data_IF_250735677645
#
_entry.id   IF_250735677645
#
_cell.length_a   1.000
_cell.length_b   1.000
_cell.length_c   1.000
_cell.angle_alpha   90.00
_cell.angle_beta   90.00
_cell.angle_gamma   90.00
#
_symmetry.space_group_name_H-M   'P 1'
#
loop_
_entity.id
_entity.type
_entity.pdbx_description
1 polymer ?
#
# COMPACT_ATOMS: atom_id res chain seq x y z
N UNK A 1 -2.86 4.91 14.24
CA UNK A 1 -4.04 5.39 15.51
C UNK A 1 -3.84 5.57 16.86
N UNK A 2 -4.43 6.91 17.43
CA UNK A 2 -3.59 7.46 18.45
C UNK A 2 -4.86 6.66 19.41
N UNK A 3 -3.80 6.18 20.54
CA UNK A 3 -4.71 5.62 21.52
C UNK A 3 -5.01 6.82 22.99
N UNK A 4 -6.64 6.84 23.38
CA UNK A 4 -6.69 7.80 24.29
C UNK A 4 -7.12 6.95 25.16
N UNK A 5 -6.81 7.83 26.06
CA UNK A 5 -6.84 7.50 27.44
C UNK A 5 -7.93 8.19 28.00
N UNK A 6 -9.29 7.56 28.03
CA UNK A 6 -10.02 8.14 29.02
C UNK A 6 -10.46 7.89 30.23
N UNK A 7 -10.62 8.28 31.63
CA UNK A 7 -10.81 8.08 33.02
C UNK A 7 -12.40 8.66 33.19
N UNK A 8 -13.00 7.89 33.54
CA UNK A 8 -14.45 8.12 33.77
C UNK A 8 -15.26 8.46 32.37
N UNK A 9 -15.62 7.73 31.51
CA UNK A 9 -16.89 8.02 30.85
C UNK A 9 -17.87 6.81 31.18
N UNK A 10 -18.42 7.48 31.99
CA UNK A 10 -20.01 7.01 32.33
C UNK A 10 -20.98 7.62 31.43
N UNK A 11 -20.64 6.96 30.02
CA UNK A 11 -21.66 7.77 29.45
C UNK A 11 -22.61 6.78 28.75
N UNK A 12 -23.85 7.70 29.05
CA UNK A 12 -25.17 6.51 29.09
C UNK A 12 -25.40 6.84 27.48
N UNK A 13 -25.82 5.67 26.45
CA UNK A 13 -26.30 6.10 25.60
C UNK A 13 -25.27 6.60 24.60
N UNK A 14 -24.16 5.62 24.26
CA UNK A 14 -22.97 5.75 23.39
C UNK A 14 -22.16 7.30 23.85
N UNK A 15 -22.27 8.18 24.72
CA UNK A 15 -21.22 9.11 24.73
C UNK A 15 -20.42 9.22 25.78
N UNK A 16 -18.99 10.09 25.69
CA UNK A 16 -18.25 10.55 26.32
C UNK A 16 -18.80 11.20 27.43
N UNK A 17 -19.14 11.07 29.05
CA UNK A 17 -19.20 11.99 29.81
C UNK A 17 -17.67 12.68 30.25
N UNK A 18 -17.83 14.19 30.51
CA UNK A 18 -16.50 14.77 31.10
C UNK A 18 -17.76 15.61 32.26
N UNK A 19 -16.67 16.33 33.49
CA UNK A 19 -17.18 16.81 34.31
C UNK A 19 -16.13 17.73 34.67
N UNK A 20 -16.30 18.97 34.88
CA UNK A 20 -15.39 19.86 35.57
C UNK A 20 -14.80 20.18 36.64
N UNK A 21 -15.65 19.17 37.81
CA UNK A 21 -15.13 18.94 38.89
C UNK A 21 -14.67 17.55 39.36
N UNK A 22 -13.30 17.59 40.13
CA UNK A 22 -13.13 16.34 40.72
C UNK A 22 -14.43 15.38 41.01
N UNK A 23 -14.56 14.01 40.91
CA UNK A 23 -15.17 13.59 41.72
C UNK A 23 -15.17 13.43 43.32
N UNK A 24 -15.84 12.87 44.49
CA UNK A 24 -15.72 12.69 45.87
C UNK A 24 -14.06 12.27 45.96
N UNK A 25 -13.53 11.12 45.07
CA UNK A 25 -12.61 10.42 45.48
C UNK A 25 -11.24 10.70 44.79
N UNK A 26 -11.77 11.94 44.46
CA UNK A 26 -10.48 12.91 43.54
C UNK A 26 -10.15 12.55 42.18
N UNK A 27 -11.12 11.66 41.51
CA UNK A 27 -10.68 11.39 40.43
C UNK A 27 -11.17 12.68 39.24
N UNK A 28 -10.44 12.62 38.05
CA UNK A 28 -10.45 13.92 37.48
C UNK A 28 -11.20 13.42 35.87
N UNK A 29 -11.92 14.40 35.39
CA UNK A 29 -12.59 13.59 33.90
C UNK A 29 -11.68 14.47 32.87
N UNK A 30 -11.44 13.86 31.64
CA UNK A 30 -10.36 14.54 31.03
C UNK A 30 -10.33 13.40 29.53
N UNK A 31 -9.71 14.00 28.80
CA UNK A 31 -9.38 13.11 27.45
C UNK A 31 -7.88 13.40 27.47
N UNK A 32 -7.07 12.66 27.02
CA UNK A 32 -5.76 12.98 26.58
C UNK A 32 -5.28 11.70 25.68
N UNK A 33 -3.84 12.32 24.55
CA UNK A 33 -3.83 11.59 23.68
C UNK A 33 -2.23 10.79 24.64
N UNK A 34 -1.77 9.87 24.34
CA UNK A 34 -0.58 9.26 25.00
C UNK A 34 0.38 9.30 24.17
N UNK A 35 -0.15 8.71 22.88
CA UNK A 35 0.75 9.12 21.55
C UNK A 35 0.41 9.77 20.89
N UNK A 36 1.63 10.88 19.95
CA UNK A 36 1.72 11.53 18.70
C UNK A 36 1.26 10.75 18.00
N UNK A 37 -0.09 11.74 17.06
CA UNK A 37 -0.10 10.96 15.77
C UNK A 37 0.63 12.52 14.82
N UNK A 38 1.67 13.23 15.19
CA UNK A 38 2.04 14.15 14.26
C UNK A 38 2.32 15.69 14.94
N UNK A 39 1.56 16.55 14.08
CA UNK A 39 1.04 17.98 14.76
C UNK A 39 -0.29 17.81 14.87
N UNK A 40 -0.64 18.34 15.72
CA UNK A 40 -2.54 18.42 15.72
C UNK A 40 -2.46 20.05 14.75
N UNK A 41 -3.68 19.77 13.96
CA UNK A 41 -4.17 21.19 13.27
C UNK A 41 -5.87 21.32 14.02
N UNK A 42 -6.23 19.89 13.86
CA UNK A 42 -7.97 20.44 14.46
C UNK A 42 -8.68 19.54 15.56
N UNK A 43 -9.35 19.55 16.38
CA UNK A 43 -10.02 19.41 17.26
C UNK A 43 -12.08 19.44 16.99
N UNK A 44 -12.27 18.38 16.41
CA UNK A 44 -14.22 18.16 16.01
C UNK A 44 -14.65 17.44 16.92
N UNK A 45 -15.62 18.34 17.57
CA UNK A 45 -16.60 17.12 18.07
C UNK A 45 -18.27 17.32 18.01
N UNK A 46 -18.89 16.14 18.30
CA UNK A 46 -19.93 15.76 18.18
C UNK A 46 -20.47 15.79 19.64
N UNK A 47 -21.67 16.84 19.62
CA UNK A 47 -22.03 16.95 20.82
C UNK A 47 -23.43 16.38 21.16
N UNK A 48 -23.54 15.36 22.36
CA UNK A 48 -25.20 14.92 22.50
C UNK A 48 -25.60 15.63 23.01
N UNK A 49 -27.04 15.44 22.83
CA UNK A 49 -28.78 16.23 23.12
C UNK A 49 -28.37 16.34 24.18
N UNK A 50 -27.60 15.85 25.15
CA UNK A 50 -28.11 16.07 26.17
C UNK A 50 -26.81 17.06 27.38
N UNK A 51 -26.09 17.62 26.17
CA UNK A 51 -25.09 18.73 26.74
C UNK A 51 -25.73 20.07 26.49
N UNK A 52 -25.75 20.78 27.89
CA UNK A 52 -26.23 22.07 27.91
C UNK A 52 -25.72 23.45 27.16
N UNK A 53 -26.97 23.82 26.21
CA UNK A 53 -25.88 24.99 25.52
C UNK A 53 -24.61 26.05 26.40
N UNK A 54 -24.03 26.14 25.37
CA UNK A 54 -23.15 26.94 26.43
C UNK A 54 -21.92 26.16 27.19
N UNK A 55 -22.27 24.97 27.43
CA UNK A 55 -21.17 24.23 28.08
C UNK A 55 -19.76 24.21 27.17
N UNK A 56 -18.76 24.20 28.05
CA UNK A 56 -17.12 25.12 27.25
C UNK A 56 -16.16 23.28 27.69
N UNK A 57 -15.55 22.93 26.60
CA UNK A 57 -14.68 21.92 26.68
C UNK A 57 -13.02 22.79 26.02
N UNK A 58 -12.75 22.73 27.05
CA UNK A 58 -10.79 23.50 27.16
C UNK A 58 -10.42 21.98 26.47
N UNK A 59 -9.61 23.16 25.62
CA UNK A 59 -8.29 22.23 24.89
C UNK A 59 -7.18 22.43 24.72
N UNK A 60 -6.60 21.57 25.24
CA UNK A 60 -4.93 21.91 25.62
C UNK A 60 -3.56 21.38 24.62
N UNK A 61 -2.39 21.48 24.31
CA UNK A 61 -1.60 21.10 23.63
C UNK A 61 -0.69 21.18 24.56
N UNK A 62 0.33 20.15 24.07
CA UNK A 62 1.53 19.55 24.43
C UNK A 62 2.72 19.02 23.36
N UNK A 63 3.98 19.51 24.50
CA UNK A 63 5.29 18.65 22.93
C UNK A 63 5.67 17.27 24.21
N UNK A 64 4.92 16.72 25.40
CA UNK A 64 5.20 16.00 25.75
C UNK A 64 3.76 15.40 26.43
N UNK A 65 4.09 13.81 25.91
CA UNK A 65 2.49 12.75 26.40
C UNK A 65 2.08 13.32 27.31
N UNK A 66 0.76 13.10 27.53
CA UNK A 66 0.27 13.09 28.63
C UNK A 66 0.22 11.49 29.04
N UNK A 67 0.15 11.30 30.43
CA UNK A 67 -0.01 9.87 31.07
C UNK A 67 -1.41 9.62 31.47
N UNK A 68 -2.11 10.43 31.97
CA UNK A 68 -3.41 9.94 32.22
C UNK A 68 -4.16 11.71 32.74
N UNK A 69 -5.46 11.83 32.31
CA UNK A 69 -6.17 12.80 33.03
C UNK A 69 -6.30 13.67 33.99
N UNK A 70 -5.20 13.03 34.82
CA UNK A 70 -5.09 14.02 35.97
C UNK A 70 -4.36 14.90 35.76
N UNK A 71 -3.16 14.83 34.23
CA UNK A 71 -2.39 16.04 33.98
C UNK A 71 -3.01 16.89 33.49
N UNK A 72 -4.06 16.86 33.62
CA UNK A 72 -5.37 18.43 33.15
C UNK A 72 -5.44 19.10 34.22
N UNK A 73 -5.06 18.62 35.51
CA UNK A 73 -5.33 19.21 36.77
C UNK A 73 -4.41 19.93 37.53
N UNK A 74 -3.12 19.29 37.04
CA UNK A 74 -1.47 20.10 37.60
C UNK A 74 -0.84 20.80 36.49
N UNK A 75 -0.92 22.45 36.77
CA UNK A 75 -0.27 23.41 36.01
C UNK A 75 1.34 22.98 35.50
N UNK A 76 2.24 22.02 35.79
CA UNK A 76 3.26 21.64 35.57
C UNK A 76 3.41 20.84 34.67
N UNK A 77 2.04 19.88 34.64
CA UNK A 77 1.56 19.17 32.92
C UNK A 77 0.30 19.12 32.25
N UNK A 78 -0.50 20.04 32.71
CA UNK A 78 -2.06 20.45 31.34
C UNK A 78 -1.61 21.15 30.37
N UNK A 79 0.10 21.31 30.02
CA UNK A 79 0.19 22.09 28.62
C UNK A 79 -0.31 23.32 28.44
N UNK A 80 -0.01 23.71 27.42
CA UNK A 80 -0.59 25.28 26.87
C UNK A 80 -2.16 25.30 26.59
N UNK A 81 -2.91 26.05 27.70
CA UNK A 81 -4.34 26.36 27.18
C UNK A 81 -4.60 26.60 25.49
N UNK A 82 -5.06 25.89 24.61
CA UNK A 82 -5.06 26.69 23.44
C UNK A 82 -6.53 27.53 22.97
N UNK A 83 -7.68 26.66 23.59
CA UNK A 83 -8.21 27.88 23.33
C UNK A 83 -9.91 26.22 23.73
N UNK A 84 -11.31 26.62 23.48
CA UNK A 84 -12.42 25.92 23.53
C UNK A 84 -13.25 25.89 22.87
N UNK A 85 -14.01 24.74 22.46
CA UNK A 85 -15.28 24.30 21.42
C UNK A 85 -16.36 24.86 22.89
N UNK A 86 -17.40 25.20 22.61
CA UNK A 86 -18.87 25.56 23.04
C UNK A 86 -19.86 25.35 22.32
N UNK A 87 -20.60 24.51 23.06
CA UNK A 87 -21.73 24.05 22.78
C UNK A 87 -22.85 25.11 22.02
N UNK A 88 -23.01 25.09 21.33
CA UNK A 88 -24.35 25.83 20.67
C UNK A 88 -23.95 26.63 20.13
N UNK A 89 -22.12 27.36 19.86
CA UNK A 89 -21.45 27.78 19.75
C UNK A 89 -20.69 27.10 18.19
N UNK A 90 -19.90 26.21 18.61
CA UNK A 90 -18.82 25.72 17.34
C UNK A 90 -18.89 23.77 18.16
N UNK A 91 -18.43 23.53 16.82
CA UNK A 91 -17.87 22.23 16.36
C UNK A 91 -16.91 21.63 16.30
N UNK A 92 -16.20 22.83 16.25
CA UNK A 92 -14.73 22.82 16.05
C UNK A 92 -13.99 23.68 16.67
N UNK A 93 -12.36 23.41 16.59
CA UNK A 93 -11.26 24.30 16.69
C UNK A 93 -10.16 24.04 16.00
N UNK A 94 -9.29 24.82 15.11
CA UNK A 94 -8.63 24.95 14.38
C UNK A 94 -7.03 25.13 15.66
N UNK A 95 -6.41 24.06 15.85
CA UNK A 95 -4.92 24.40 16.76
C UNK A 95 -3.62 25.14 15.59
N UNK A 96 -3.27 26.26 16.45
CA UNK A 96 -2.49 27.19 15.78
C UNK A 96 -1.03 26.85 16.78
N UNK A 97 -0.10 26.63 15.85
CA UNK A 97 1.44 26.04 16.97
C UNK A 97 1.75 24.53 16.69
N UNK A 98 2.89 23.90 17.17
CA UNK A 98 3.24 22.76 17.18
C UNK A 98 3.61 22.24 17.98
N UNK A 99 1.98 21.19 18.16
CA UNK A 99 1.74 20.13 19.35
C UNK A 99 1.58 18.84 19.00
N UNK A 100 2.31 18.25 19.81
CA UNK A 100 2.18 16.92 18.82
C UNK A 100 1.23 15.82 19.94
N UNK A 101 0.74 16.68 21.30
CA UNK A 101 0.00 16.01 21.86
C UNK A 101 -1.12 17.11 22.55
N UNK A 102 -2.83 16.23 22.44
CA UNK A 102 -3.90 17.05 22.93
C UNK A 102 -4.82 16.62 24.04
N UNK A 103 -5.09 17.53 24.49
CA UNK A 103 -5.88 16.95 25.81
C UNK A 103 -7.17 17.94 25.88
N UNK A 104 -7.72 17.56 26.76
CA UNK A 104 -9.81 17.97 26.84
C UNK A 104 -10.17 18.03 27.85
N UNK A 105 -10.47 18.90 28.51
CA UNK A 105 -11.73 18.95 29.63
C UNK A 105 -12.68 19.97 29.49
N UNK A 106 -14.07 19.79 30.59
CA UNK A 106 -14.65 20.65 30.64
C UNK A 106 -14.47 21.67 31.37
N UNK A 107 -14.78 22.55 31.05
CA UNK A 107 -14.46 23.69 31.81
C UNK A 107 -15.55 24.41 33.08
N UNK A 108 -16.66 23.73 32.44
CA UNK A 108 -18.30 24.35 33.43
C UNK A 108 -19.20 23.09 33.46
N UNK A 109 -19.29 22.50 34.58
CA UNK A 109 -20.66 21.32 34.81
C UNK A 109 -20.04 20.12 34.02
N UNK A 110 -21.42 19.25 33.57
CA UNK A 110 -21.32 18.13 32.87
C UNK A 110 -21.58 18.30 31.25
N UNK A 111 -20.76 17.42 30.47
CA UNK A 111 -21.25 17.62 29.26
C UNK A 111 -20.78 16.21 28.47
N UNK A 112 -21.79 15.59 27.00
CA UNK A 112 -21.56 14.69 26.55
C UNK A 112 -21.44 15.06 25.12
N UNK A 113 -20.39 13.35 24.91
CA UNK A 113 -19.81 14.07 23.47
C UNK A 113 -20.03 12.00 22.90
N UNK A 114 -20.20 12.50 21.70
CA UNK A 114 -20.86 11.65 20.69
C UNK A 114 -19.65 11.12 20.10
N UNK A 115 -18.61 12.11 19.61
CA UNK A 115 -17.24 11.81 19.00
C UNK A 115 -16.43 13.07 19.60
N UNK A 116 -15.21 12.69 19.07
CA UNK A 116 -14.13 13.11 19.14
C UNK A 116 -12.90 12.90 17.93
N UNK A 117 -12.81 13.66 17.03
CA UNK A 117 -11.53 13.72 16.38
C UNK A 117 -10.75 14.62 15.94
N UNK A 118 -9.31 14.13 16.16
CA UNK A 118 -8.43 14.72 16.30
C UNK A 118 -8.00 14.78 14.57
N UNK A 119 -7.35 16.08 14.11
CA UNK A 119 -6.55 15.95 12.69
C UNK A 119 -5.69 15.80 12.96
N UNK A 120 -3.98 15.52 12.79
CA UNK A 120 -3.17 15.89 12.60
C UNK A 120 -2.41 15.81 11.36
N UNK A 121 -1.57 16.96 11.63
CA UNK A 121 -0.78 16.99 10.02
C UNK A 121 0.15 15.66 10.36
N UNK A 122 0.23 14.94 9.43
CA UNK A 122 1.73 14.17 9.61
C UNK A 122 2.78 14.41 9.29
N UNK A 123 3.78 15.27 10.19
CA UNK A 123 4.47 15.25 9.71
C UNK A 123 5.48 14.39 9.09
N UNK A 124 5.97 14.74 7.25
CA UNK A 124 6.62 13.93 6.74
C UNK A 124 7.46 13.05 7.64
N UNK A 125 6.88 12.13 7.76
CA UNK A 125 7.93 10.64 8.86
C UNK A 125 9.06 10.91 8.49
N UNK A 126 10.55 11.11 8.93
CA UNK A 126 11.21 10.88 8.24
C UNK A 126 11.63 10.12 7.41
N UNK A 127 11.87 10.32 5.95
CA UNK A 127 11.64 9.50 5.09
C UNK A 127 12.26 8.38 4.49
N UNK A 128 11.46 7.30 4.62
CA UNK A 128 12.63 6.25 5.27
C UNK A 128 12.70 5.66 3.32
N UNK A 129 13.76 5.43 3.35
CA UNK A 129 14.02 4.25 1.98
C UNK A 129 14.12 3.20 2.11
N UNK A 130 13.24 2.69 1.39
CA UNK A 130 12.49 1.16 0.69
C UNK A 130 13.25 0.91 -0.40
N UNK A 131 14.50 -0.12 -0.04
CA UNK A 131 15.47 -0.72 -1.53
C UNK A 131 14.71 -2.27 -1.85
N UNK A 132 13.96 -2.32 -3.11
CA UNK A 132 13.78 -2.95 -3.84
C UNK A 132 15.11 -3.96 -4.98
N UNK A 133 15.35 -5.35 -4.50
CA UNK A 133 16.28 -6.02 -5.21
C UNK A 133 15.70 -6.86 -6.65
N UNK A 134 15.97 -6.30 -7.45
CA UNK A 134 15.42 -6.28 -9.16
C UNK A 134 16.00 -8.00 -9.64
N UNK A 135 15.42 -8.42 -10.38
CA UNK A 135 15.85 -9.76 -10.70
C UNK A 135 15.42 -9.18 -12.66
N UNK A 136 16.75 -9.15 -13.24
CA UNK A 136 16.86 -8.37 -14.39
C UNK A 136 15.94 -7.42 -14.80
N UNK A 137 15.84 -6.18 -14.02
CA UNK A 137 14.86 -5.15 -13.93
C UNK A 137 13.69 -5.29 -13.27
N UNK A 138 13.40 -6.02 -12.65
CA UNK A 138 11.82 -6.56 -12.00
C UNK A 138 11.79 -6.74 -10.60
N UNK A 139 11.05 -6.44 -10.38
CA UNK A 139 10.72 -6.90 -8.66
C UNK A 139 9.75 -6.50 -7.92
N UNK A 140 9.02 -6.99 -7.07
CA UNK A 140 7.92 -6.65 -6.54
C UNK A 140 7.61 -6.05 -4.95
N UNK A 141 7.02 -4.92 -4.92
CA UNK A 141 7.14 -3.90 -3.78
C UNK A 141 5.63 -4.14 -3.11
N UNK A 142 5.32 -3.86 -1.57
CA UNK A 142 4.51 -3.32 -0.96
C UNK A 142 4.66 -2.76 0.13
N UNK A 143 4.19 -1.64 0.53
CA UNK A 143 4.32 -0.74 1.58
C UNK A 143 3.12 -0.17 2.16
N UNK A 144 3.10 -0.22 3.91
CA UNK A 144 2.01 0.18 4.05
C UNK A 144 1.50 2.05 4.29
N UNK A 145 2.79 2.57 4.27
CA UNK A 145 3.02 4.08 3.16
C UNK A 145 2.93 4.02 1.57
N UNK A 146 2.64 5.49 1.32
CA UNK A 146 2.67 5.46 0.11
C UNK A 146 4.24 6.01 -0.05
N UNK A 147 4.87 5.87 -1.40
CA UNK A 147 5.99 5.61 -1.82
C UNK A 147 6.50 6.59 -3.21
N UNK A 148 7.18 7.74 -2.95
CA UNK A 148 7.64 7.85 -4.26
C UNK A 148 8.54 6.97 -4.93
N UNK A 149 8.28 7.02 -6.81
CA UNK A 149 8.95 6.60 -7.06
C UNK A 149 9.88 6.98 -7.56
N UNK A 150 11.37 5.95 -7.32
CA UNK A 150 13.06 6.79 -8.21
C UNK A 150 12.94 6.69 -9.47
N UNK A 151 14.43 7.65 -9.67
CA UNK A 151 14.60 7.78 -11.48
C UNK A 151 14.68 6.78 -11.83
N UNK A 152 14.37 6.67 -12.71
CA UNK A 152 14.98 5.36 -13.94
C UNK A 152 13.96 4.34 -13.64
N UNK A 153 12.77 4.07 -12.81
CA UNK A 153 12.45 3.32 -12.44
C UNK A 153 10.53 3.49 -12.93
N UNK A 154 9.92 2.31 -12.82
CA UNK A 154 8.07 2.61 -12.96
C UNK A 154 7.30 1.51 -12.55
N UNK A 155 6.28 2.01 -11.53
CA UNK A 155 5.35 0.77 -10.98
C UNK A 155 4.46 0.38 -11.87
N UNK A 156 3.84 -0.61 -11.55
CA UNK A 156 2.38 -1.23 -12.30
C UNK A 156 1.74 -2.14 -11.55
N UNK A 157 0.19 -1.80 -11.81
CA UNK A 157 -0.29 -3.12 -11.12
C UNK A 157 -0.86 -3.98 -12.08
N UNK A 158 -0.79 -5.24 -11.88
CA UNK A 158 -1.78 -6.23 -13.06
C UNK A 158 -3.08 -6.48 -12.58
N UNK A 159 -3.87 -5.74 -13.90
CA UNK A 159 -5.30 -5.43 -14.42
C UNK A 159 -5.85 -7.05 -14.72
N UNK A 160 -4.83 -7.63 -15.27
CA UNK A 160 -5.62 -9.28 -16.07
C UNK A 160 -4.44 -10.11 -16.32
N UNK A 161 -4.75 -11.15 -17.34
CA UNK A 161 -3.83 -12.09 -17.83
C UNK A 161 -4.29 -12.33 -18.76
N UNK A 162 -3.49 -12.10 -20.09
CA UNK A 162 -4.27 -12.67 -21.61
C UNK A 162 -3.40 -13.79 -22.26
N UNK A 163 -3.76 -15.17 -22.97
CA UNK A 163 -2.71 -15.69 -23.30
C UNK A 163 -1.58 -16.15 -22.53
N UNK A 164 -1.22 -16.20 -21.24
CA UNK A 164 -0.29 -16.71 -20.55
C UNK A 164 0.42 -15.57 -19.95
N UNK A 165 0.24 -14.10 -20.64
CA UNK A 165 1.16 -13.38 -20.44
C UNK A 165 0.24 -12.14 -19.17
N UNK A 166 1.11 -11.41 -18.63
CA UNK A 166 0.72 -10.18 -17.61
C UNK A 166 0.05 -9.38 -18.29
N UNK A 167 -1.76 -8.56 -18.10
CA UNK A 167 -1.98 -7.35 -18.36
C UNK A 167 -1.42 -6.21 -17.12
N UNK A 168 -0.02 -5.51 -17.52
CA UNK A 168 0.56 -4.81 -16.75
C UNK A 168 -0.06 -3.70 -16.81
N UNK A 169 -0.13 -2.83 -16.28
CA UNK A 169 -0.80 -0.83 -15.93
C UNK A 169 0.33 -0.08 -15.46
N UNK A 170 1.91 -0.01 -16.31
CA UNK A 170 2.37 0.99 -15.59
C UNK A 170 2.20 2.34 -14.94
N UNK A 171 1.20 2.58 -14.79
CA UNK A 171 0.35 3.81 -13.87
C UNK A 171 1.49 4.82 -12.86
N UNK A 172 2.17 4.31 -12.64
CA UNK A 172 3.29 5.24 -11.37
C UNK A 172 4.74 5.48 -12.62
N UNK A 173 4.72 6.62 -12.83
CA UNK A 173 5.94 6.88 -13.30
C UNK A 173 7.01 7.41 -12.06
N UNK A 174 8.60 7.60 -12.39
CA UNK A 174 9.44 8.20 -12.39
C UNK A 174 8.88 9.78 -11.62
N UNK A 175 8.91 9.74 -10.29
CA UNK A 175 8.54 11.09 -9.69
C UNK A 175 7.18 10.85 -9.20
N UNK A 176 6.59 10.17 -9.81
CA UNK A 176 4.73 10.20 -9.09
C UNK A 176 5.07 9.00 -7.85
N UNK A 177 3.59 9.31 -7.08
CA UNK A 177 3.63 8.30 -5.81
C UNK A 177 2.63 7.08 -5.92
N UNK A 178 3.03 5.47 -5.71
CA UNK A 178 2.24 4.50 -5.22
C UNK A 178 1.72 4.62 -4.46
N UNK A 179 0.32 4.60 -4.00
CA UNK A 179 -0.52 4.81 -2.70
C UNK A 179 -0.30 3.86 -1.64
N UNK A 180 -0.30 4.48 -0.71
CA UNK A 180 -0.32 3.47 0.66
C UNK A 180 -0.81 1.95 0.17
N UNK A 181 -0.51 0.94 1.23
CA UNK A 181 -0.97 -0.37 0.53
C UNK A 181 -1.25 -0.98 -0.76
N UNK A 182 -0.84 -0.33 -1.77
CA UNK A 182 -0.83 -1.03 -3.41
C UNK A 182 0.39 -1.59 -3.77
N UNK A 183 -0.13 -3.26 -3.77
CA UNK A 183 1.19 -3.84 -4.01
C UNK A 183 1.80 -4.27 -5.42
N UNK A 184 2.77 -3.51 -5.88
CA UNK A 184 3.05 -3.44 -7.46
C UNK A 184 4.39 -4.28 -8.08
N UNK A 185 4.08 -3.74 -9.14
CA UNK A 185 5.29 -4.66 -9.85
C UNK A 185 6.35 -3.50 -10.46
N UNK A 186 7.30 -3.41 -10.24
CA UNK A 186 8.85 -2.57 -10.09
C UNK A 186 9.23 -3.03 -11.54
N UNK A 187 9.76 -2.19 -12.27
CA UNK A 187 9.71 -1.82 -13.63
C UNK A 187 11.42 -0.79 -13.88
N UNK A 188 12.54 -1.59 -13.64
CA UNK A 188 13.59 -0.20 -13.71
C UNK A 188 14.71 -1.35 -14.54
N UNK A 189 14.91 -1.37 -16.13
CA UNK A 189 15.45 -1.64 -16.28
C UNK A 189 17.21 -1.54 -16.31
N UNK A 190 18.05 -2.35 -16.35
CA UNK A 190 19.40 -2.73 -16.47
C UNK A 190 19.92 -2.22 -14.71
N UNK A 191 19.20 -2.20 -14.07
CA UNK A 191 19.36 -2.22 -12.55
C UNK A 191 19.06 -3.02 -11.82
N UNK A 192 20.36 -3.61 -10.75
CA UNK A 192 20.05 -4.35 -9.56
C UNK A 192 19.13 -4.49 -8.30
N UNK A 193 18.90 -2.60 -7.88
CA UNK A 193 17.80 -1.88 -7.24
C UNK A 193 17.73 -1.06 -7.36
N UNK A 194 16.61 -0.39 -7.25
CA UNK A 194 15.95 0.71 -6.70
C UNK A 194 15.66 1.07 -5.57
N UNK A 195 16.05 2.54 -4.94
CA UNK A 195 15.19 3.08 -3.66
C UNK A 195 14.38 3.54 -3.33
N UNK A 196 13.12 3.21 -3.26
CA UNK A 196 12.20 4.71 -2.98
C UNK A 196 12.06 5.53 -1.63
N UNK A 197 11.95 6.40 -1.65
CA UNK A 197 11.19 6.75 -0.75
C UNK A 197 10.14 7.29 0.08
N UNK A 198 9.62 6.89 1.37
CA UNK A 198 8.33 7.15 1.43
C UNK A 198 7.59 8.58 1.48
N UNK A 199 6.59 8.40 1.40
CA UNK A 199 5.91 9.96 1.08
C UNK A 199 4.53 10.21 2.03
N UNK A 200 4.19 11.42 1.92
CA UNK A 200 2.33 11.08 2.16
C UNK A 200 1.46 11.47 0.60
N UNK A 201 0.28 10.44 0.63
CA UNK A 201 -0.80 10.52 -0.61
C UNK A 201 -1.86 10.42 0.16
N UNK A 202 -3.00 11.57 -0.75
CA UNK A 202 -3.90 11.05 -0.36
C UNK A 202 -5.03 9.92 -1.46
N UNK A 203 -3.67 9.47 -2.13
CA UNK A 203 -4.16 8.36 -3.26
C UNK A 203 -4.92 7.21 -3.09
N UNK A 204 -6.26 6.58 -3.19
CA UNK A 204 -6.41 5.58 -2.88
C UNK A 204 -5.68 4.40 -3.48
N UNK A 205 -5.32 3.38 -3.13
CA UNK A 205 -5.04 1.95 -3.39
C UNK A 205 -5.93 1.61 -5.06
N UNK A 206 -5.52 1.03 -5.76
CA UNK A 206 -6.55 0.74 -6.96
C UNK A 206 -7.43 -0.18 -6.79
N UNK A 207 -8.70 -0.65 -7.03
CA UNK A 207 -9.29 -1.89 -6.72
C UNK A 207 -9.29 -3.10 -7.43
N UNK A 208 -8.78 -2.95 -8.94
CA UNK A 208 -8.38 -3.78 -9.89
C UNK A 208 -6.68 -4.11 -10.20
N UNK A 209 -6.63 -4.59 -9.09
CA UNK A 209 -5.11 -4.94 -8.91
C UNK A 209 -5.08 -6.94 -8.58
N UNK A 210 -4.56 -7.86 -9.31
CA UNK A 210 -4.29 -8.92 -9.32
C UNK A 210 -3.39 -8.36 -8.31
N UNK A 211 -2.13 -8.27 -8.44
CA UNK A 211 -1.32 -8.39 -7.01
C UNK A 211 -1.69 -7.84 -5.38
N UNK A 212 -1.24 -9.28 -4.28
CA UNK A 212 -1.72 -9.23 -3.44
C UNK A 212 -0.33 -8.60 -2.14
N UNK A 213 -0.06 -7.47 -1.25
CA UNK A 213 0.88 -7.47 -0.31
C UNK A 213 0.74 -8.08 0.47
N UNK A 214 2.55 -8.63 1.09
CA UNK A 214 2.34 -9.37 2.30
C UNK A 214 3.09 -8.27 3.07
N UNK A 215 2.17 -7.89 4.67
CA UNK A 215 2.60 -7.19 5.16
C UNK A 215 3.32 -7.52 6.04
N UNK A 216 3.73 -8.78 6.58
CA UNK A 216 4.22 -9.26 7.30
C UNK A 216 5.03 -10.71 6.94
N UNK A 217 5.95 -11.20 7.18
CA UNK A 217 7.18 -12.56 6.97
C UNK A 217 5.87 -13.47 7.05
N UNK A 218 5.67 -14.51 6.55
CA UNK A 218 5.22 -15.64 6.55
C UNK A 218 4.36 -16.07 5.57
N UNK A 219 2.80 -17.16 5.88
CA UNK A 219 3.22 -17.86 4.70
C UNK A 219 1.93 -17.21 4.98
N UNK A 220 0.66 -16.92 3.71
CA UNK A 220 -0.38 -15.58 3.80
C UNK A 220 -1.60 -16.82 3.65
N UNK A 221 -2.65 -16.07 4.00
CA UNK A 221 -3.76 -17.29 3.59
C UNK A 221 -4.44 -17.66 2.71
N UNK A 222 -4.47 -18.80 2.18
CA UNK A 222 -4.68 -19.47 0.85
C UNK A 222 -6.48 -19.31 0.56
N UNK A 223 -6.88 -18.22 -0.07
CA UNK A 223 -8.53 -18.22 -0.27
C UNK A 223 -8.89 -19.71 -1.61
N UNK A 224 -10.12 -20.66 -1.59
CA UNK A 224 -10.28 -21.82 -2.40
C UNK A 224 -10.06 -21.71 -4.17
N UNK A 225 -10.80 -20.78 -4.55
CA UNK A 225 -10.82 -20.08 -5.83
C UNK A 225 -9.65 -19.91 -6.43
N UNK A 226 -8.69 -19.40 -5.97
CA UNK A 226 -7.07 -18.94 -6.46
C UNK A 226 -6.00 -19.67 -6.40
N UNK A 227 -5.37 -18.92 -7.27
CA UNK A 227 -3.89 -19.85 -8.19
C UNK A 227 -2.67 -18.67 -7.44
N UNK A 228 -1.94 -18.99 -6.85
CA UNK A 228 -0.67 -18.12 -6.42
C UNK A 228 0.87 -18.25 -7.19
N UNK A 229 1.11 -16.99 -7.75
CA UNK A 229 2.21 -17.27 -7.84
C UNK A 229 3.65 -16.02 -7.43
N UNK A 230 4.49 -16.00 -7.75
CA UNK A 230 5.83 -15.31 -7.00
C UNK A 230 6.46 -15.55 -8.14
N UNK A 231 7.38 -13.72 -8.44
CA UNK A 231 8.17 -13.76 -9.17
C UNK A 231 9.36 -14.25 -8.92
N UNK A 232 9.92 -14.92 -10.07
CA UNK A 232 10.88 -16.11 -9.84
C UNK A 232 11.48 -16.13 -11.24
N UNK A 233 12.66 -16.84 -11.45
CA UNK A 233 13.16 -17.08 -12.40
C UNK A 233 12.82 -19.34 -12.33
N UNK A 234 12.66 -19.54 -14.00
CA UNK A 234 12.22 -20.58 -13.88
C UNK A 234 13.70 -21.46 -13.88
N UNK A 235 14.01 -22.18 -13.08
CA UNK A 235 14.99 -22.95 -13.05
C UNK A 235 15.23 -24.19 -13.54
N UNK A 236 13.99 -24.52 -14.11
CA UNK A 236 14.03 -25.89 -15.09
C UNK A 236 14.16 -25.84 -16.36
N UNK A 237 14.60 -24.42 -17.23
CA UNK A 237 14.52 -24.10 -18.49
C UNK A 237 15.84 -23.73 -18.20
N UNK A 238 16.37 -24.28 -19.92
CA UNK A 238 18.33 -23.93 -19.96
C UNK A 238 18.52 -22.26 -19.90
N UNK A 239 17.16 -21.28 -20.60
CA UNK A 239 16.86 -20.23 -20.21
C UNK A 239 16.28 -19.70 -18.93
N UNK A 240 16.68 -19.02 -17.99
CA UNK A 240 16.61 -18.47 -17.25
C UNK A 240 15.64 -17.21 -17.49
N UNK A 241 14.14 -18.04 -17.72
CA UNK A 241 12.76 -16.93 -17.76
C UNK A 241 12.30 -16.52 -16.63
N UNK A 242 11.98 -15.14 -16.42
CA UNK A 242 11.76 -14.60 -15.30
C UNK A 242 10.24 -14.34 -15.57
N UNK A 243 9.57 -14.74 -14.11
CA UNK A 243 8.01 -14.65 -14.55
C UNK A 243 7.35 -14.79 -13.53
N UNK A 244 5.96 -14.91 -13.45
CA UNK A 244 5.09 -15.55 -12.09
C UNK A 244 4.50 -17.10 -12.10
N UNK A 245 5.76 -17.54 -11.26
CA UNK A 245 5.47 -18.97 -11.13
C UNK A 245 4.73 -19.27 -10.02
N UNK A 246 4.04 -20.77 -9.80
CA UNK A 246 3.54 -21.07 -8.77
C UNK A 246 4.20 -21.03 -7.39
N UNK A 247 4.01 -20.79 -6.42
CA UNK A 247 4.90 -20.63 -5.71
C UNK A 247 5.10 -21.81 -4.56
N UNK A 248 4.15 -22.32 -4.90
CA UNK A 248 3.89 -24.22 -4.37
C UNK A 248 3.54 -24.97 -5.04
N UNK A 249 3.10 -26.32 -4.88
CA UNK A 249 2.62 -26.94 -5.62
C UNK A 249 1.39 -27.00 -5.71
N UNK A 250 0.66 -27.14 -7.18
CA UNK A 250 -1.00 -27.09 -6.90
C UNK A 250 -1.36 -25.07 -6.66
N UNK A 251 -0.11 -24.54 -7.01
CA UNK A 251 -0.77 -22.90 -6.95
C UNK A 251 -1.24 -23.04 -5.56
N UNK A 252 -0.73 -23.56 -4.08
CA UNK A 252 -1.04 -22.95 -2.72
C UNK A 252 -0.46 -21.99 -2.36
N UNK A 253 -0.65 -21.46 -1.16
CA UNK A 253 0.02 -20.45 -0.43
C UNK A 253 1.31 -21.00 0.03
N UNK A 254 2.38 -19.76 -0.06
CA UNK A 254 3.86 -19.68 0.25
C UNK A 254 4.16 -19.15 1.28
N UNK A 255 5.41 -19.11 1.39
CA UNK A 255 5.86 -18.05 2.30
C UNK A 255 6.37 -16.80 1.44
N UNK A 256 5.87 -15.87 2.29
CA UNK A 256 6.17 -14.25 1.72
C UNK A 256 7.08 -13.49 2.57
N UNK A 257 8.41 -12.83 2.14
CA UNK A 257 8.48 -11.57 3.16
C UNK A 257 7.63 -10.41 2.88
N UNK A 258 7.68 -9.88 4.10
CA UNK A 258 7.01 -8.85 4.11
C UNK A 258 7.58 -7.56 3.32
N UNK A 259 6.75 -6.50 2.71
CA UNK A 259 7.30 -5.59 1.75
C UNK A 259 7.31 -6.43 0.16
N UNK A 260 6.84 -7.77 0.22
CA UNK A 260 6.39 -7.73 -1.22
C UNK A 260 5.50 -8.38 -1.64
N UNK A 261 5.46 -8.23 -2.72
CA UNK A 261 4.06 -8.63 -3.48
C UNK A 261 4.23 -10.06 -4.52
N UNK A 262 2.78 -10.73 -4.43
CA UNK A 262 2.86 -12.11 -5.23
C UNK A 262 1.22 -11.68 -5.97
N UNK A 263 1.11 -12.80 -7.23
CA UNK A 263 0.15 -12.24 -7.68
C UNK A 263 -0.90 -13.54 -7.50
N UNK A 264 -2.65 -13.30 -7.36
CA UNK A 264 -3.43 -14.06 -7.33
C UNK A 264 -4.38 -13.89 -8.20
N UNK A 265 -4.38 -14.87 -9.14
CA UNK A 265 -5.47 -15.20 -10.28
C UNK A 265 -6.47 -16.44 -9.80
N UNK A 266 -7.81 -15.65 -9.99
CA UNK A 266 -8.82 -17.05 -10.02
C UNK A 266 -8.75 -18.80 -10.89
N UNK A 267 -8.92 -19.55 -10.67
CA UNK A 267 -8.91 -20.82 -11.22
C UNK A 267 -9.49 -20.91 -12.27
N UNK A 268 -10.92 -20.36 -12.32
CA UNK A 268 -11.86 -20.04 -14.02
C UNK A 268 -10.89 -19.13 -14.56
N UNK A 269 -9.99 -18.22 -14.16
CA UNK A 269 -9.34 -17.48 -15.43
C UNK A 269 -7.60 -17.85 -15.22
N UNK A 270 -7.27 -18.18 -14.79
CA UNK A 270 -5.88 -18.65 -14.77
C UNK A 270 -6.19 -20.22 -15.48
N UNK A 271 -7.07 -21.19 -15.12
CA UNK A 271 -6.77 -22.54 -16.26
C UNK A 271 -5.81 -23.51 -15.44
N UNK A 272 -5.68 -23.43 -14.48
CA UNK A 272 -4.27 -24.33 -14.23
C UNK A 272 -2.91 -23.62 -14.99
N UNK A 273 -2.48 -22.79 -15.75
CA UNK A 273 -1.89 -22.25 -15.69
C UNK A 273 -0.71 -22.25 -14.60
N UNK A 274 0.61 -22.69 -15.00
CA UNK A 274 1.72 -23.06 -13.76
C UNK A 274 2.00 -21.70 -13.88
N UNK A 275 2.27 -20.94 -14.77
CA UNK A 275 2.62 -19.14 -15.35
C UNK A 275 2.62 -18.42 -16.07
N UNK A 276 2.55 -17.27 -15.66
CA UNK A 276 2.65 -15.94 -16.35
C UNK A 276 3.89 -15.28 -16.78
N UNK A 277 4.34 -15.09 -17.83
CA UNK A 277 5.19 -14.20 -18.52
C UNK A 277 4.89 -12.54 -18.22
N UNK A 278 6.00 -11.67 -17.96
CA UNK A 278 5.69 -10.38 -17.82
C UNK A 278 5.66 -9.46 -19.25
N UNK A 279 4.51 -8.54 -19.28
CA UNK A 279 5.07 -7.85 -20.18
C UNK A 279 6.56 -7.90 -21.07
N UNK A 280 6.46 -7.32 -22.05
CA UNK A 280 7.83 -7.20 -23.21
C UNK A 280 8.38 -8.91 -23.17
N UNK A 281 8.23 -10.02 -22.65
CA UNK A 281 8.74 -10.81 -22.63
C UNK A 281 7.90 -11.84 -23.44
N UNK A 282 7.10 -11.79 -24.54
CA UNK A 282 6.89 -12.21 -25.72
C UNK A 282 8.42 -12.98 -26.39
N UNK A 283 9.23 -13.42 -25.48
CA UNK A 283 10.81 -13.41 -25.83
C UNK A 283 10.82 -15.73 -26.23
N UNK A 284 9.32 -15.60 -26.26
CA UNK A 284 9.45 -17.28 -27.30
C UNK A 284 8.96 -17.08 -28.66
N UNK A 285 8.94 -16.00 -29.18
CA UNK A 285 8.52 -15.85 -30.73
C UNK A 285 9.81 -15.19 -31.38
N UNK A 286 10.14 -13.90 -30.47
CA UNK A 286 11.55 -13.14 -31.25
C UNK A 286 12.61 -14.13 -31.16
N UNK A 287 12.55 -14.10 -29.70
CA UNK A 287 14.25 -15.34 -29.36
C UNK A 287 13.83 -16.75 -30.02
N UNK A 288 13.09 -16.83 -30.36
CA UNK A 288 13.12 -18.55 -31.65
C UNK A 288 13.18 -18.00 -32.97
N UNK A 289 12.99 -16.69 -33.41
CA UNK A 289 13.31 -16.24 -34.30
C UNK A 289 14.91 -15.52 -34.94
N UNK A 290 15.34 -15.13 -33.85
CA UNK A 290 16.85 -14.79 -33.95
C UNK A 290 17.41 -16.45 -33.89
N UNK A 291 17.08 -17.12 -32.76
CA UNK A 291 17.69 -18.59 -32.55
C UNK A 291 17.72 -18.97 -33.85
N UNK A 292 16.82 -18.93 -34.45
CA UNK A 292 16.31 -20.12 -35.75
C UNK A 292 16.93 -19.12 -37.03
N UNK A 293 17.54 -17.98 -37.07
CA UNK A 293 18.26 -17.54 -38.03
C UNK A 293 19.46 -18.28 -38.55
N UNK A 294 20.17 -18.16 -37.22
CA UNK A 294 21.31 -18.96 -37.14
C UNK A 294 21.58 -20.35 -37.43
N UNK A 295 20.37 -20.83 -37.25
CA UNK A 295 20.65 -22.45 -37.56
C UNK A 295 19.10 -22.66 -38.48
N UNK A 296 18.96 -21.73 -39.17
CA UNK A 296 17.63 -22.10 -40.22
C UNK A 296 17.89 -22.91 -41.68
N UNK A 297 16.82 -24.26 -41.38
CA UNK A 297 17.23 -25.27 -42.40
C UNK A 297 15.67 -24.44 -43.35
N UNK A 298 16.07 -24.25 -44.50
CA UNK A 298 15.15 -24.07 -45.74
C UNK A 298 15.07 -24.93 -46.74
N UNK A 299 13.94 -25.54 -47.03
CA UNK A 299 13.56 -26.38 -48.49
C UNK A 299 12.56 -25.85 -49.34
N UNK A 300 12.87 -25.55 -50.63
CA UNK A 300 11.99 -25.66 -51.29
C UNK A 300 10.66 -26.68 -51.62
N UNK A 301 9.61 -26.53 -52.00
CA UNK A 301 8.33 -27.72 -51.88
C UNK A 301 8.70 -28.87 -52.28
N UNK A 302 9.63 -28.86 -53.83
CA UNK A 302 10.40 -29.92 -54.11
C UNK A 302 11.54 -30.24 -53.29
N UNK A 303 11.96 -30.07 -52.05
CA UNK A 303 12.50 -30.58 -51.30
C UNK A 303 13.76 -30.39 -51.31
N UNK A 304 14.49 -29.44 -52.15
CA UNK A 304 15.72 -28.48 -52.02
C UNK A 304 15.96 -27.55 -50.83
N UNK A 305 17.63 -28.04 -49.99
CA UNK A 305 17.94 -26.89 -49.20
C UNK A 305 18.20 -25.78 -49.80
N UNK A 306 17.78 -24.65 -49.58
CA UNK A 306 18.03 -23.59 -49.74
C UNK A 306 19.26 -22.27 -48.97
N UNK A 307 20.48 -22.08 -49.35
CA UNK A 307 21.71 -21.78 -48.90
C UNK A 307 22.00 -20.20 -48.76
N UNK A 308 20.36 -19.10 -49.47
CA UNK A 308 20.64 -17.69 -49.56
C UNK A 308 20.17 -17.56 -48.47
N UNK A 309 20.58 -16.16 -47.66
CA UNK A 309 20.18 -15.51 -46.79
C UNK A 309 19.12 -14.17 -47.10
N UNK A 310 18.48 -14.25 -48.29
CA UNK A 310 17.71 -13.77 -48.46
C UNK A 310 16.78 -14.44 -49.16
N UNK A 311 15.37 -15.04 -49.03
CA UNK A 311 14.67 -15.91 -49.44
C UNK A 311 13.46 -14.58 -50.74
N UNK A 312 13.61 -15.40 -51.91
CA UNK A 312 12.72 -14.79 -53.02
C UNK A 312 11.01 -15.18 -52.19
N UNK A 313 10.12 -14.13 -53.13
CA UNK A 313 8.48 -14.50 -52.64
C UNK A 313 8.39 -15.97 -53.08
N UNK A 314 7.99 -16.86 -51.92
CA UNK A 314 7.16 -17.96 -52.54
C UNK A 314 7.14 -18.47 -51.17
N UNK A 315 6.43 -20.08 -51.24
CA UNK A 315 6.47 -21.04 -50.47
C UNK A 315 7.24 -21.95 -50.11
N UNK A 316 8.18 -22.08 -48.60
CA UNK A 316 9.09 -22.60 -48.14
C UNK A 316 8.64 -23.65 -47.13
N UNK A 317 9.51 -24.68 -46.36
CA UNK A 317 9.78 -25.44 -45.51
C UNK A 317 10.61 -24.74 -44.66
N UNK A 318 10.48 -24.06 -43.64
CA UNK A 318 11.75 -23.75 -42.95
C UNK A 318 11.12 -24.32 -41.25
N UNK A 319 12.42 -25.35 -41.25
CA UNK A 319 12.38 -25.91 -40.21
C UNK A 319 11.35 -27.03 -39.87
N UNK A 320 10.78 -27.57 -40.97
CA UNK A 320 9.33 -28.68 -41.03
C UNK A 320 8.19 -27.68 -40.81
N UNK A 321 8.14 -26.80 -41.00
CA UNK A 321 6.97 -25.77 -41.12
C UNK A 321 6.55 -25.13 -42.71
N UNK A 322 5.56 -25.24 -43.75
CA UNK A 322 5.14 -24.59 -44.76
C UNK A 322 5.16 -22.76 -44.19
N UNK A 323 5.87 -22.26 -44.80
CA UNK A 323 5.87 -20.55 -44.73
C UNK A 323 5.88 -19.78 -46.20
N UNK A 324 5.12 -18.73 -46.06
CA UNK A 324 5.30 -17.71 -47.02
C UNK A 324 5.99 -16.87 -47.16
N UNK A 325 6.91 -16.79 -47.61
CA UNK A 325 7.61 -15.46 -47.94
C UNK A 325 6.87 -14.68 -48.96
N UNK A 326 6.59 -12.77 -48.21
CA UNK A 326 6.29 -12.50 -49.23
C UNK A 326 6.62 -11.05 -49.83
#
# INVERSE_FOLDING_TARGET
>A
MGLFNAIQCAGDKGSVQLRSKKDKDGNCSGIVTTNSGGKAKKVTVEWNSETTTGRSLDIYGSNKPYNNPKDLYNASTDGDKLGSIVMGTSTTFDITGDYEYIAMRSKSGAMYLTSITITWEQEGGATQEVTVNLANGFGTLYNANALTVPAGASCGIVTGVKNGVLDVDYKYAAGQNVPANTPVLVKAPGKESVTFTTTTSTETAPTTNLLKGAAEDGEFTAEPNYYYYKLAYNNFAEKKDLGFYWGEANGGAFTMKAGKAYLAVEKTVAQGAQKFSLEGNATGLEAVEQANEANRVVYTLDGRRVMNEKLAKGLYIINGKKVLVK
#
